data_IF_575368614237
#
_entry.id   IF_575368614237
#
_cell.length_a   1.000
_cell.length_b   1.000
_cell.length_c   1.000
_cell.angle_alpha   90.00
_cell.angle_beta   90.00
_cell.angle_gamma   90.00
#
_symmetry.space_group_name_H-M   'P 1'
#
loop_
_entity.id
_entity.type
_entity.pdbx_description
1 polymer ?
#
# COMPACT_ATOMS: atom_id res chain seq x y z
N UNK A 1 -46.24 53.78 -4.39
CA UNK A 1 -45.58 52.84 -3.04
C UNK A 1 -45.87 51.75 -3.37
N UNK A 2 -46.67 50.97 -3.93
CA UNK A 2 -46.77 49.68 -4.11
C UNK A 2 -45.59 48.49 -4.92
N UNK A 3 -44.76 49.30 -5.90
CA UNK A 3 -44.00 49.02 -6.73
C UNK A 3 -42.74 48.97 -6.05
N UNK A 4 -42.05 49.05 -5.20
CA UNK A 4 -40.54 48.57 -4.87
C UNK A 4 -40.66 47.55 -3.36
N UNK A 5 -41.90 47.16 -2.93
CA UNK A 5 -42.21 46.49 -2.04
C UNK A 5 -42.36 44.93 -3.51
N UNK A 6 -43.04 44.95 -3.94
CA UNK A 6 -42.83 43.33 -5.29
C UNK A 6 -41.47 43.65 -5.62
N UNK A 7 -40.57 44.28 -6.26
CA UNK A 7 -39.08 44.21 -6.63
C UNK A 7 -38.49 43.74 -5.72
N UNK A 8 -38.66 44.09 -4.02
CA UNK A 8 -37.62 43.12 -3.27
C UNK A 8 -38.08 41.95 -2.89
N UNK A 9 -39.28 41.58 -3.10
CA UNK A 9 -39.51 40.48 -3.01
C UNK A 9 -39.29 39.45 -4.49
N UNK A 10 -39.45 39.91 -5.59
CA UNK A 10 -39.01 39.33 -6.46
C UNK A 10 -37.26 38.60 -6.65
N UNK A 11 -36.46 39.31 -6.14
CA UNK A 11 -35.15 39.55 -6.07
C UNK A 11 -34.53 38.22 -5.07
N UNK A 12 -35.92 38.29 -3.86
CA UNK A 12 -35.50 37.47 -2.79
C UNK A 12 -35.55 36.09 -3.34
N UNK A 13 -36.74 36.05 -3.73
CA UNK A 13 -37.16 34.91 -4.73
C UNK A 13 -36.25 34.78 -5.85
N UNK A 14 -35.50 35.37 -6.42
CA UNK A 14 -34.45 34.73 -7.22
C UNK A 14 -33.18 34.55 -6.77
N UNK A 15 -32.59 35.15 -5.28
CA UNK A 15 -32.07 34.42 -4.80
C UNK A 15 -32.31 33.20 -3.98
N UNK A 16 -32.99 32.64 -3.79
CA UNK A 16 -33.44 31.67 -2.55
C UNK A 16 -33.46 30.68 -3.95
N UNK A 17 -33.65 30.74 -4.93
CA UNK A 17 -33.62 30.00 -6.06
C UNK A 17 -32.15 29.65 -7.10
N UNK A 18 -31.48 30.45 -6.51
CA UNK A 18 -30.12 30.37 -7.09
C UNK A 18 -29.29 29.59 -5.96
N UNK A 19 -29.49 29.84 -5.01
CA UNK A 19 -28.76 29.16 -3.84
C UNK A 19 -29.22 27.20 -4.11
N UNK A 20 -31.11 27.21 -4.33
CA UNK A 20 -30.91 26.03 -4.31
C UNK A 20 -30.51 25.01 -5.34
N UNK A 21 -30.27 26.20 -6.50
CA UNK A 21 -29.25 25.23 -7.69
C UNK A 21 -28.35 25.21 -7.35
N UNK A 22 -27.37 25.84 -6.60
CA UNK A 22 -25.95 25.86 -6.46
C UNK A 22 -25.96 24.94 -5.18
N UNK A 23 -26.42 24.25 -4.27
CA UNK A 23 -27.11 22.59 -3.74
C UNK A 23 -27.33 21.73 -4.34
N UNK A 24 -28.08 21.92 -4.78
CA UNK A 24 -27.82 20.84 -6.25
C UNK A 24 -26.85 20.60 -7.03
N UNK A 25 -26.33 21.60 -7.75
CA UNK A 25 -25.11 21.52 -8.13
C UNK A 25 -24.35 20.61 -7.56
N UNK A 26 -23.53 21.28 -6.32
CA UNK A 26 -22.63 20.92 -5.00
C UNK A 26 -23.12 19.41 -4.88
N UNK A 27 -24.34 18.90 -4.76
CA UNK A 27 -24.69 17.76 -4.49
C UNK A 27 -24.79 16.71 -5.71
N UNK A 28 -24.77 16.68 -7.24
CA UNK A 28 -24.28 16.56 -8.20
C UNK A 28 -22.85 15.97 -8.34
N UNK A 29 -21.74 17.00 -8.03
CA UNK A 29 -20.36 17.37 -8.03
C UNK A 29 -19.92 16.30 -6.68
N UNK A 30 -20.67 16.23 -5.62
CA UNK A 30 -20.04 15.25 -4.74
C UNK A 30 -20.63 14.00 -4.88
N UNK A 31 -21.52 13.33 -5.70
CA UNK A 31 -21.94 12.28 -6.11
C UNK A 31 -21.00 11.67 -7.23
N UNK A 32 -20.75 12.94 -7.87
CA UNK A 32 -20.00 12.25 -9.31
C UNK A 32 -18.58 12.30 -8.67
N UNK A 33 -17.79 12.88 -7.67
CA UNK A 33 -16.45 12.67 -6.87
C UNK A 33 -16.33 11.00 -5.88
N UNK A 34 -17.52 11.40 -5.41
CA UNK A 34 -17.89 9.56 -4.43
C UNK A 34 -17.74 8.75 -5.45
N UNK A 35 -18.60 8.89 -6.76
CA UNK A 35 -18.66 7.56 -7.73
C UNK A 35 -17.28 7.76 -8.18
N UNK A 36 -16.26 8.43 -8.57
CA UNK A 36 -15.46 8.14 -9.50
C UNK A 36 -13.92 7.80 -8.26
N UNK A 37 -14.27 7.92 -7.25
CA UNK A 37 -13.60 7.82 -5.94
C UNK A 37 -13.71 6.11 -5.58
N UNK A 38 -14.76 5.67 -5.95
CA UNK A 38 -15.59 4.14 -5.40
C UNK A 38 -14.76 3.35 -6.88
N UNK A 39 -14.66 3.72 -7.77
CA UNK A 39 -14.49 3.25 -8.96
C UNK A 39 -13.10 3.00 -9.12
N UNK A 40 -12.11 3.82 -9.05
CA UNK A 40 -10.76 3.86 -8.95
C UNK A 40 -10.28 2.88 -7.66
N UNK A 41 -10.90 3.38 -6.68
CA UNK A 41 -10.50 2.35 -5.66
C UNK A 41 -10.57 0.64 -5.94
N UNK A 42 -11.65 0.44 -6.71
CA UNK A 42 -12.34 -0.98 -7.14
C UNK A 42 -11.23 -1.74 -8.13
N UNK A 43 -11.39 -0.71 -9.10
CA UNK A 43 -10.22 -1.22 -10.87
C UNK A 43 -8.63 -1.61 -9.87
N UNK A 44 -8.35 -0.51 -8.90
CA UNK A 44 -6.73 -0.72 -8.29
C UNK A 44 -6.51 -1.44 -7.96
N UNK A 45 -7.60 -2.16 -6.98
CA UNK A 45 -7.70 -2.89 -6.08
C UNK A 45 -7.95 -4.52 -6.57
N UNK A 46 -9.03 -4.43 -7.29
CA UNK A 46 -9.34 -6.03 -8.15
C UNK A 46 -8.58 -6.64 -9.26
N UNK A 47 -7.81 -5.50 -9.92
CA UNK A 47 -6.56 -6.02 -10.44
C UNK A 47 -5.28 -6.33 -9.65
N UNK A 48 -4.99 -5.91 -8.58
CA UNK A 48 -4.01 -6.00 -7.96
C UNK A 48 -4.29 -7.52 -7.21
N UNK A 49 -5.54 -7.46 -6.44
CA UNK A 49 -6.00 -9.16 -5.74
C UNK A 49 -5.71 -10.35 -6.42
N UNK A 50 -6.28 -9.95 -7.72
CA UNK A 50 -6.10 -11.51 -9.01
C UNK A 50 -4.48 -11.08 -9.85
N UNK A 51 -3.52 -10.33 -9.53
CA UNK A 51 -2.45 -10.51 -9.99
C UNK A 51 -1.37 -11.42 -8.75
N UNK A 52 -1.94 -10.21 -7.35
CA UNK A 52 -1.56 -11.33 -5.95
C UNK A 52 -1.72 -12.61 -5.72
N UNK A 53 -3.18 -13.15 -6.11
CA UNK A 53 -3.75 -14.57 -5.93
C UNK A 53 -2.78 -15.20 -6.75
N UNK A 54 -2.61 -14.73 -8.10
CA UNK A 54 -1.85 -15.54 -9.54
C UNK A 54 -0.66 -15.72 -8.89
N UNK A 55 -0.10 -14.91 -8.53
CA UNK A 55 1.35 -15.29 -7.85
C UNK A 55 1.45 -16.23 -6.72
N UNK A 56 1.05 -16.17 -5.76
CA UNK A 56 0.46 -16.91 -4.67
C UNK A 56 0.54 -18.49 -4.95
N UNK A 57 -0.45 -18.45 -6.18
CA UNK A 57 -0.83 -19.65 -6.43
C UNK A 57 0.71 -19.98 -7.34
N UNK A 58 1.31 -19.07 -8.04
CA UNK A 58 2.49 -19.81 -8.75
C UNK A 58 3.37 -20.27 -7.84
N UNK A 59 3.60 -19.56 -6.68
CA UNK A 59 4.35 -19.60 -5.33
C UNK A 59 4.25 -21.60 -4.89
N UNK A 60 2.87 -21.38 -4.47
CA UNK A 60 2.15 -22.92 -4.16
C UNK A 60 2.40 -23.75 -5.23
N UNK A 61 2.78 -23.91 -6.44
CA UNK A 61 2.49 -24.72 -7.31
C UNK A 61 3.96 -24.87 -8.02
N UNK A 62 5.26 -24.48 -7.56
CA UNK A 62 6.25 -23.84 -8.01
C UNK A 62 6.55 -25.43 -9.37
N UNK A 63 5.93 -26.26 -8.70
CA UNK A 63 6.68 -27.72 -9.65
C UNK A 63 6.06 -27.78 -11.34
N UNK A 64 4.71 -27.00 -11.28
CA UNK A 64 4.59 -26.86 -12.76
C UNK A 64 4.86 -25.83 -13.41
N UNK A 65 5.95 -24.94 -12.47
CA UNK A 65 6.60 -23.73 -13.64
C UNK A 65 8.40 -24.12 -13.37
N UNK A 66 8.71 -24.97 -12.74
CA UNK A 66 10.32 -25.04 -12.64
C UNK A 66 11.16 -25.23 -13.93
N UNK A 67 10.22 -26.56 -14.83
CA UNK A 67 10.68 -26.95 -16.10
C UNK A 67 10.94 -25.49 -17.04
N UNK A 68 10.55 -24.35 -16.29
CA UNK A 68 10.70 -22.93 -18.09
C UNK A 68 11.69 -22.11 -17.44
N UNK A 69 12.46 -22.58 -16.08
CA UNK A 69 13.53 -21.82 -15.70
C UNK A 69 14.31 -22.68 -15.10
N UNK A 70 15.53 -23.03 -15.60
CA UNK A 70 16.36 -23.87 -15.29
C UNK A 70 17.54 -23.09 -14.30
N UNK A 71 18.16 -23.75 -13.05
CA UNK A 71 18.73 -23.25 -12.09
C UNK A 71 20.62 -23.21 -12.79
N UNK A 72 21.07 -21.94 -12.08
CA UNK A 72 22.01 -20.91 -12.65
C UNK A 72 22.73 -20.72 -11.50
N UNK A 73 23.79 -21.61 -11.16
CA UNK A 73 24.30 -21.61 -10.07
C UNK A 73 25.80 -20.45 -10.30
N UNK A 74 25.71 -19.86 -10.97
CA UNK A 74 26.74 -18.14 -11.39
C UNK A 74 25.75 -17.31 -11.01
N UNK A 75 24.22 -17.40 -10.75
CA UNK A 75 23.64 -16.40 -10.67
C UNK A 75 23.22 -16.35 -9.07
N UNK A 76 23.64 -15.37 -7.74
CA UNK A 76 24.11 -14.71 -6.80
C UNK A 76 22.14 -14.05 -6.41
N UNK A 77 22.07 -14.65 -5.39
CA UNK A 77 20.75 -13.70 -4.89
C UNK A 77 21.15 -13.16 -3.45
N UNK A 78 21.62 -11.83 -3.25
CA UNK A 78 21.89 -11.52 -1.50
C UNK A 78 20.31 -11.73 -0.82
N UNK A 79 20.79 -12.28 0.05
CA UNK A 79 19.46 -12.77 1.24
C UNK A 79 19.88 -12.71 2.72
N UNK A 80 18.65 -11.77 3.26
CA UNK A 80 18.93 -11.00 4.47
C UNK A 80 17.57 -12.38 5.63
N UNK A 81 18.54 -12.92 6.28
CA UNK A 81 17.41 -13.34 7.73
C UNK A 81 17.17 -12.94 8.46
N UNK A 82 17.05 -11.26 8.40
CA UNK A 82 17.24 -10.78 9.68
C UNK A 82 15.99 -9.87 9.73
N UNK A 83 14.47 -10.28 9.64
CA UNK A 83 13.49 -9.90 9.68
C UNK A 83 12.86 -10.84 11.14
N UNK A 84 11.78 -10.28 11.55
CA UNK A 84 10.93 -10.30 12.70
C UNK A 84 9.52 -10.14 12.98
N UNK A 85 8.83 -11.12 13.66
CA UNK A 85 7.55 -10.71 13.56
C UNK A 85 6.73 -11.43 15.07
N UNK A 86 5.92 -10.32 15.61
CA UNK A 86 5.59 -10.74 17.17
C UNK A 86 5.25 -11.84 17.72
N UNK A 87 4.80 -13.04 16.48
CA UNK A 87 4.19 -14.24 16.89
C UNK A 87 5.60 -15.52 16.90
N UNK A 88 6.52 -15.10 16.16
CA UNK A 88 8.18 -15.83 16.01
C UNK A 88 8.97 -15.33 16.82
N UNK A 89 9.09 -14.04 16.91
CA UNK A 89 10.25 -13.50 17.67
C UNK A 89 10.20 -12.89 18.95
N UNK A 90 9.46 -13.40 19.79
CA UNK A 90 9.18 -13.07 21.74
C UNK A 90 8.23 -11.33 21.33
N UNK A 91 6.97 -11.70 20.72
CA UNK A 91 6.47 -10.49 20.88
C UNK A 91 6.62 -9.25 20.23
N UNK A 92 7.67 -8.91 19.73
CA UNK A 92 8.59 -8.23 18.73
C UNK A 92 8.39 -7.86 17.17
N UNK A 93 8.67 -6.75 16.51
CA UNK A 93 9.06 -6.69 15.16
C UNK A 93 10.51 -7.01 15.37
N UNK A 94 11.24 -7.44 14.51
CA UNK A 94 12.56 -6.79 13.94
C UNK A 94 12.71 -6.63 12.58
N UNK A 95 13.67 -5.86 12.49
CA UNK A 95 13.74 -4.97 11.54
C UNK A 95 13.02 -4.31 10.55
N UNK A 96 11.53 -4.73 10.86
CA UNK A 96 10.27 -3.86 10.29
C UNK A 96 10.03 -2.89 10.95
N UNK A 97 10.49 -3.00 12.27
CA UNK A 97 10.34 -1.27 13.15
C UNK A 97 11.55 -0.41 13.35
N UNK A 98 12.44 -0.68 12.32
CA UNK A 98 13.98 -0.18 12.02
C UNK A 98 13.47 1.18 12.52
N UNK A 99 14.99 1.78 13.10
CA UNK A 99 15.20 3.28 13.81
C UNK A 99 14.87 4.23 12.30
N UNK A 100 14.56 5.12 11.87
CA UNK A 100 14.35 6.11 11.10
C UNK A 100 16.09 6.84 11.58
N UNK A 101 16.79 6.87 10.92
CA UNK A 101 18.39 7.11 10.82
C UNK A 101 18.17 8.37 10.70
N UNK A 102 19.63 9.47 12.00
CA UNK A 102 19.96 11.10 11.73
C UNK A 102 20.50 11.30 10.88
N UNK A 103 20.16 12.31 10.08
CA UNK A 103 21.41 12.86 9.39
C UNK A 103 22.45 12.81 9.86
N UNK A 104 23.30 12.72 9.14
CA UNK A 104 24.89 13.19 9.96
C UNK A 104 25.11 15.03 10.38
N UNK A 105 24.75 15.86 9.61
CA UNK A 105 24.10 17.36 10.17
C UNK A 105 23.26 17.12 10.90
N UNK A 106 23.49 18.05 12.49
CA UNK A 106 22.67 17.58 13.65
C UNK A 106 21.71 18.75 13.29
N UNK A 107 21.60 19.33 12.68
CA UNK A 107 20.78 20.70 12.33
C UNK A 107 19.85 20.12 11.33
N UNK A 108 20.09 19.67 10.55
CA UNK A 108 19.07 18.58 9.39
C UNK A 108 18.64 17.67 10.53
N UNK A 109 19.22 16.45 10.97
CA UNK A 109 18.75 15.79 11.89
C UNK A 109 17.50 16.22 12.37
N UNK A 110 17.70 17.48 13.53
CA UNK A 110 17.00 17.77 14.11
C UNK A 110 15.39 18.34 13.24
N UNK A 111 15.23 18.43 11.94
CA UNK A 111 13.99 18.53 11.20
C UNK A 111 13.15 17.15 11.19
N UNK A 112 13.90 16.26 11.05
CA UNK A 112 12.95 15.09 11.26
C UNK A 112 12.74 14.16 12.08
N UNK A 113 11.64 13.70 11.84
CA UNK A 113 11.57 12.11 13.24
C UNK A 113 12.58 11.30 13.05
N UNK A 114 13.26 10.64 13.54
CA UNK A 114 13.90 9.48 13.66
C UNK A 114 13.26 8.28 15.22
N UNK A 115 11.98 8.55 15.20
CA UNK A 115 10.84 7.38 16.09
C UNK A 115 11.26 5.96 14.71
N UNK A 116 10.50 4.91 15.50
CA UNK A 116 11.07 3.84 15.19
C UNK A 116 9.60 3.88 14.25
N UNK A 117 9.68 3.24 13.17
CA UNK A 117 8.52 2.83 12.37
C UNK A 117 7.58 1.33 13.09
N UNK A 118 6.57 1.75 13.04
CA UNK A 118 5.20 1.18 13.71
C UNK A 118 4.04 0.22 13.12
N UNK A 119 5.04 -1.69 12.69
CA UNK A 119 4.17 -2.80 12.40
C UNK A 119 3.17 -2.53 12.88
N UNK A 120 2.04 -3.37 12.31
CA UNK A 120 2.49 -3.78 10.31
C UNK A 120 1.83 -3.18 9.78
N UNK A 121 1.34 -1.80 10.03
CA UNK A 121 0.73 -0.60 8.53
C UNK A 121 2.21 0.34 8.20
N UNK A 122 3.03 0.48 9.68
CA UNK A 122 3.94 1.68 9.67
C UNK A 122 5.53 0.30 9.49
N UNK A 123 5.98 -0.23 8.44
CA UNK A 123 7.20 -0.38 8.26
C UNK A 123 8.53 0.18 7.58
N UNK A 124 9.60 -0.06 8.06
CA UNK A 124 10.79 0.42 7.54
C UNK A 124 11.47 -0.06 5.97
N UNK A 125 10.18 0.41 5.27
CA UNK A 125 10.22 0.19 3.95
C UNK A 125 9.93 1.48 3.23
N UNK A 126 9.63 1.77 1.60
CA UNK A 126 9.16 2.11 0.94
C UNK A 126 8.58 1.35 0.37
N UNK A 127 8.48 -0.16 0.07
CA UNK A 127 7.44 -0.88 -0.26
C UNK A 127 7.19 -1.93 0.58
N UNK A 128 5.47 -2.82 0.30
CA UNK A 128 5.17 -3.55 1.21
C UNK A 128 5.25 -5.00 0.40
N UNK A 129 6.49 -5.86 1.29
CA UNK A 129 6.12 -6.92 0.83
C UNK A 129 4.72 -8.32 0.95
N UNK A 130 4.59 -8.13 -0.31
CA UNK A 130 3.41 -9.16 -0.29
C UNK A 130 2.77 -10.51 0.98
N UNK A 131 3.42 -10.90 1.34
CA UNK A 131 4.23 -11.98 2.30
C UNK A 131 3.43 -11.41 3.55
N UNK A 132 3.46 -9.50 4.09
CA UNK A 132 3.64 -8.88 5.38
C UNK A 132 4.73 -8.85 5.58
N UNK A 133 4.63 -8.21 7.08
CA UNK A 133 5.76 -8.03 7.99
C UNK A 133 6.69 -9.34 8.38
N UNK A 134 6.79 -10.44 8.18
CA UNK A 134 7.08 -11.54 8.13
C UNK A 134 8.28 -12.19 9.00
N UNK A 135 8.54 -13.09 9.67
CA UNK A 135 9.62 -13.14 10.49
C UNK A 135 10.41 -14.57 9.43
N UNK A 136 11.96 -14.25 9.52
CA UNK A 136 12.95 -15.29 8.83
C UNK A 136 12.59 -16.36 9.80
N UNK A 137 12.77 -16.37 10.55
CA UNK A 137 12.74 -17.53 11.15
C UNK A 137 11.50 -19.15 11.20
N UNK A 138 10.37 -18.23 10.28
CA UNK A 138 9.62 -18.88 9.91
C UNK A 138 9.46 -20.03 8.99
N UNK A 139 9.56 -21.23 9.13
CA UNK A 139 9.80 -22.64 7.92
C UNK A 139 9.03 -21.90 7.17
N UNK A 140 7.51 -21.43 6.81
CA UNK A 140 6.77 -21.67 5.87
C UNK A 140 6.95 -20.68 4.91
N UNK A 141 7.69 -19.09 5.43
CA UNK A 141 8.33 -18.47 4.79
C UNK A 141 9.35 -18.84 4.04
N UNK A 142 10.52 -19.43 4.72
CA UNK A 142 11.41 -19.71 4.21
C UNK A 142 11.03 -20.62 2.69
N UNK A 143 10.43 -21.45 3.25
CA UNK A 143 10.14 -22.53 1.68
C UNK A 143 9.37 -21.47 0.77
N UNK A 144 8.53 -20.62 0.75
CA UNK A 144 8.31 -19.17 0.13
C UNK A 144 9.15 -18.59 -0.79
N UNK A 145 10.14 -18.21 -0.09
CA UNK A 145 11.23 -17.52 -0.70
C UNK A 145 12.46 -18.45 -0.99
N UNK A 146 12.74 -19.78 -1.17
CA UNK A 146 13.26 -20.70 -1.81
C UNK A 146 12.43 -20.76 -3.12
N UNK A 147 11.11 -20.97 -2.88
CA UNK A 147 10.06 -21.29 -4.07
C UNK A 147 10.66 -19.97 -5.06
N UNK A 148 10.12 -18.70 -4.46
CA UNK A 148 10.37 -17.14 -5.85
C UNK A 148 11.99 -17.31 -6.36
N UNK A 149 13.07 -17.72 -5.65
CA UNK A 149 14.46 -17.80 -5.99
C UNK A 149 14.63 -19.22 -7.15
N UNK A 150 13.86 -20.15 -6.79
CA UNK A 150 13.90 -21.20 -7.77
C UNK A 150 12.76 -21.04 -8.92
N UNK A 151 12.04 -20.06 -9.03
CA UNK A 151 11.12 -18.99 -10.15
C UNK A 151 12.35 -18.63 -10.78
N UNK A 152 12.96 -17.54 -10.05
CA UNK A 152 13.85 -16.83 -10.41
C UNK A 152 15.30 -17.14 -11.80
N UNK A 153 15.41 -18.82 -11.19
CA UNK A 153 16.22 -19.45 -11.74
C UNK A 153 17.65 -18.82 -11.52
N UNK A 154 18.08 -18.36 -10.13
CA UNK A 154 19.14 -18.40 -9.06
C UNK A 154 19.64 -19.48 -8.55
N UNK A 155 20.48 -19.81 -8.89
CA UNK A 155 20.99 -21.06 -8.28
C UNK A 155 21.97 -20.82 -6.38
N UNK A 156 22.09 -19.90 -6.39
CA UNK A 156 22.86 -19.18 -4.94
C UNK A 156 22.91 -18.17 -4.27
N UNK A 157 22.63 -18.48 -3.07
CA UNK A 157 22.03 -17.59 -1.80
C UNK A 157 24.00 -16.63 -1.49
N UNK A 158 23.87 -15.25 -1.21
CA UNK A 158 24.92 -14.86 -1.15
C UNK A 158 24.75 -13.76 0.39
#
# INVERSE_FOLDING_TARGET
MWQVYTRRRRIRWLAIGFVIILIVWCFILYKSLYINYEQDTSHTHASSLTSVSSFLYKINNVDLFIKQTPVKYNYHVFYYPWYGNPEYDGGQYLHWNHRRLAHWNREKAAQYSQNKHEPPDDIGSNFYPLLGPYSSRSSAILDKHMRMIRMSGAGTLS
#
